data_IF_781898280162
#
_entry.id   IF_781898280162
#
_cell.length_a   1.000
_cell.length_b   1.000
_cell.length_c   1.000
_cell.angle_alpha   90.00
_cell.angle_beta   90.00
_cell.angle_gamma   90.00
#
_symmetry.space_group_name_H-M   'P 1'
#
loop_
_entity.id
_entity.type
_entity.pdbx_description
1 polymer ?
#
# COMPACT_ATOMS: atom_id res chain seq x y z
N UNK A 1 -6.03 20.37 5.67
CA UNK A 1 -7.09 19.83 4.56
C UNK A 1 -7.86 20.70 4.05
N UNK A 2 -7.07 20.29 2.66
CA UNK A 2 -7.18 21.43 1.82
C UNK A 2 -8.16 21.04 0.58
N UNK A 3 -8.90 19.77 0.67
CA UNK A 3 -9.75 19.10 -0.65
C UNK A 3 -11.29 18.99 0.13
N UNK A 4 -11.88 19.31 -0.68
CA UNK A 4 -13.33 19.19 -0.55
C UNK A 4 -13.59 17.74 -0.69
N UNK A 5 -12.81 16.66 -0.99
CA UNK A 5 -13.32 15.40 -1.37
C UNK A 5 -11.86 14.71 -0.39
N UNK A 6 -11.60 14.61 0.65
CA UNK A 6 -10.25 13.87 1.31
C UNK A 6 -11.07 12.50 1.34
N UNK A 7 -9.69 12.17 1.26
CA UNK A 7 -8.89 10.09 1.24
C UNK A 7 -8.68 9.82 2.97
N UNK A 8 -8.95 9.04 3.64
CA UNK A 8 -8.64 8.76 4.59
C UNK A 8 -8.16 7.30 4.55
N UNK A 9 -6.73 7.06 5.34
CA UNK A 9 -6.36 6.09 5.13
C UNK A 9 -6.22 5.41 6.60
N UNK A 10 -6.20 4.37 7.20
CA UNK A 10 -6.04 3.93 8.44
C UNK A 10 -6.46 2.39 8.94
N UNK A 11 -6.11 2.51 9.82
CA UNK A 11 -5.45 0.63 10.25
C UNK A 11 -5.83 0.36 11.68
N UNK A 12 -6.04 -0.32 12.21
CA UNK A 12 -5.46 -0.90 13.54
C UNK A 12 -5.47 -2.35 13.97
N UNK A 13 -4.85 -2.61 14.41
CA UNK A 13 -4.84 -4.27 14.91
C UNK A 13 -5.04 -3.99 16.28
N UNK A 14 -7.12 -4.90 16.72
CA UNK A 14 -7.63 -5.23 17.60
C UNK A 14 -8.55 -6.22 17.52
N UNK A 15 -8.48 -6.83 19.01
CA UNK A 15 -9.46 -8.12 18.60
C UNK A 15 -10.62 -8.04 18.14
N UNK A 16 -11.29 -8.49 17.58
CA UNK A 16 -12.87 -8.08 16.90
C UNK A 16 -13.40 -9.13 16.90
N UNK A 17 -14.18 -9.59 17.86
CA UNK A 17 -15.05 -10.97 18.21
C UNK A 17 -15.65 -11.28 17.09
N UNK A 18 -16.60 -10.01 16.14
CA UNK A 18 -17.38 -10.69 15.61
C UNK A 18 -17.59 -9.72 14.22
N UNK A 19 -16.54 -10.15 13.09
CA UNK A 19 -16.23 -9.21 11.80
C UNK A 19 -17.40 -9.13 11.54
N UNK A 20 -18.19 -10.33 11.30
CA UNK A 20 -19.27 -9.90 9.68
C UNK A 20 -20.25 -9.17 10.57
N UNK A 21 -20.96 -8.91 12.06
CA UNK A 21 -21.59 -7.80 12.67
C UNK A 21 -20.46 -6.54 12.16
N UNK A 22 -20.11 -6.28 12.86
CA UNK A 22 -18.54 -4.92 12.51
C UNK A 22 -18.66 -4.72 10.66
N UNK A 23 -18.73 -5.34 9.99
CA UNK A 23 -18.53 -5.23 8.74
C UNK A 23 -19.76 -4.93 8.01
N UNK A 24 -20.81 -5.34 8.79
CA UNK A 24 -22.71 -4.48 8.44
C UNK A 24 -22.53 -3.45 9.18
N UNK A 25 -22.50 -2.77 10.36
CA UNK A 25 -22.28 -1.73 10.84
C UNK A 25 -21.47 -0.86 9.97
N UNK A 26 -20.69 -1.17 9.65
CA UNK A 26 -19.62 -0.12 8.43
C UNK A 26 -20.02 0.19 7.17
N UNK A 27 -20.84 -1.22 7.16
CA UNK A 27 -21.41 -0.96 5.64
C UNK A 27 -22.88 0.21 5.62
N UNK A 28 -23.69 -0.01 6.63
CA UNK A 28 -24.97 0.79 7.14
C UNK A 28 -24.11 1.97 7.32
N UNK A 29 -23.41 2.78 7.65
CA UNK A 29 -22.62 3.95 8.21
C UNK A 29 -22.16 4.31 6.94
N UNK A 30 -21.01 4.07 6.38
CA UNK A 30 -20.47 4.10 4.94
C UNK A 30 -21.77 4.77 4.20
N UNK A 31 -22.39 3.96 3.53
CA UNK A 31 -23.51 3.76 2.75
C UNK A 31 -24.60 5.25 3.53
N UNK A 32 -24.71 5.64 4.69
CA UNK A 32 -25.43 6.86 4.91
C UNK A 32 -24.72 7.92 4.87
N UNK A 33 -23.49 7.64 4.81
CA UNK A 33 -22.37 8.71 4.55
C UNK A 33 -22.17 9.31 2.88
N UNK A 34 -22.70 8.35 2.25
CA UNK A 34 -22.17 8.25 0.37
C UNK A 34 -20.54 8.08 0.44
N UNK A 35 -19.38 7.55 1.03
CA UNK A 35 -18.37 6.88 1.30
C UNK A 35 -18.07 5.64 -0.04
N UNK A 36 -17.21 5.83 0.00
CA UNK A 36 -16.45 5.20 -1.29
C UNK A 36 -15.19 4.54 -0.69
N UNK A 37 -14.79 3.37 -1.55
CA UNK A 37 -13.67 2.97 -0.43
C UNK A 37 -13.55 1.35 -0.35
N UNK A 38 -12.47 0.95 0.29
CA UNK A 38 -12.23 -0.08 1.34
C UNK A 38 -12.35 -0.59 2.52
N UNK A 39 -12.80 -1.34 3.06
CA UNK A 39 -12.22 -2.45 4.39
C UNK A 39 -12.24 -3.52 4.25
N UNK A 40 -11.43 -4.03 5.06
CA UNK A 40 -11.02 -5.11 5.17
C UNK A 40 -10.79 -5.49 6.72
N UNK A 41 -11.93 -5.98 7.51
CA UNK A 41 -12.67 -6.52 8.55
C UNK A 41 -11.56 -7.90 8.83
N UNK A 42 -10.43 -8.28 9.90
CA UNK A 42 -10.18 -9.56 10.46
C UNK A 42 -10.37 -9.50 11.58
N UNK A 43 -10.12 -10.97 12.62
CA UNK A 43 -10.37 -11.46 13.78
C UNK A 43 -9.31 -10.11 14.52
N UNK A 44 -8.00 -10.20 13.75
CA UNK A 44 -7.10 -9.24 14.05
C UNK A 44 -7.55 -7.90 14.00
N UNK A 45 -8.18 -7.09 13.20
CA UNK A 45 -8.40 -5.58 13.35
C UNK A 45 -9.02 -5.46 11.76
N UNK A 46 -8.70 -4.35 12.11
CA UNK A 46 -9.21 -3.47 10.85
C UNK A 46 -8.29 -2.59 9.58
N UNK A 47 -8.79 -3.09 8.59
CA UNK A 47 -7.94 -2.07 7.54
C UNK A 47 -8.78 -1.26 6.17
N UNK A 48 -8.94 0.01 6.41
CA UNK A 48 -9.22 0.51 5.62
C UNK A 48 -8.99 1.81 5.04
N UNK A 49 -9.49 2.62 3.78
CA UNK A 49 -9.57 3.57 2.85
C UNK A 49 -10.51 3.77 2.52
N UNK A 50 -10.94 5.21 2.63
CA UNK A 50 -12.04 5.75 2.28
C UNK A 50 -12.14 7.33 1.65
N UNK A 51 -12.46 7.62 0.78
CA UNK A 51 -13.04 8.87 0.27
C UNK A 51 -14.58 9.47 0.37
N UNK A 52 -14.90 10.72 0.38
CA UNK A 52 -16.07 11.58 0.49
C UNK A 52 -16.03 12.86 0.61
N UNK A 53 -17.37 13.52 0.76
CA UNK A 53 -16.90 14.77 0.95
C UNK A 53 -16.76 15.25 2.30
N UNK A 54 -15.65 16.15 2.59
CA UNK A 54 -15.30 16.61 3.89
C UNK A 54 -16.35 16.40 4.98
N UNK A 55 -17.37 17.05 5.02
CA UNK A 55 -18.40 16.54 6.03
C UNK A 55 -18.35 15.08 6.67
N UNK A 56 -18.76 14.55 5.12
CA UNK A 56 -18.82 12.75 5.06
C UNK A 56 -18.16 12.32 6.17
N UNK A 57 -16.73 12.64 5.60
CA UNK A 57 -15.29 11.69 6.03
C UNK A 57 -15.29 12.16 7.39
N UNK A 58 -15.18 13.43 7.63
CA UNK A 58 -15.08 14.01 9.76
C UNK A 58 -16.07 13.46 10.38
N UNK A 59 -17.57 12.98 9.70
CA UNK A 59 -18.69 12.06 10.92
C UNK A 59 -18.53 10.69 11.06
N UNK A 60 -17.39 10.18 9.75
CA UNK A 60 -16.99 8.78 10.21
C UNK A 60 -16.27 8.41 11.04
N UNK A 61 -14.85 9.70 11.14
CA UNK A 61 -14.01 9.48 12.14
C UNK A 61 -14.64 9.74 13.33
N UNK A 62 -15.37 10.76 13.31
CA UNK A 62 -15.94 10.68 14.77
C UNK A 62 -16.73 9.55 15.24
N UNK A 63 -17.28 8.93 14.75
CA UNK A 63 -18.42 7.72 14.88
C UNK A 63 -17.46 6.62 15.53
N UNK A 64 -15.91 6.73 14.22
CA UNK A 64 -15.33 5.74 14.85
C UNK A 64 -14.55 5.99 16.27
N UNK A 65 -14.12 7.07 16.38
CA UNK A 65 -13.58 7.36 17.66
C UNK A 65 -14.90 7.45 18.93
N UNK A 66 -15.77 7.04 18.77
CA UNK A 66 -16.64 7.01 19.53
C UNK A 66 -16.87 5.54 19.81
N UNK A 67 -16.31 4.95 19.06
CA UNK A 67 -16.38 3.04 19.32
C UNK A 67 -15.19 2.97 20.16
N UNK A 68 -15.40 2.12 21.74
CA UNK A 68 -13.98 2.11 22.31
C UNK A 68 -12.98 1.50 21.78
N UNK A 69 -12.94 0.52 21.19
CA UNK A 69 -11.87 -0.09 20.19
C UNK A 69 -11.15 0.13 19.17
N UNK A 70 -11.42 1.55 18.56
CA UNK A 70 -11.10 3.15 17.59
C UNK A 70 -10.86 4.09 17.72
N UNK A 71 -10.81 4.07 19.48
CA UNK A 71 -10.51 5.49 20.14
C UNK A 71 -9.47 6.33 20.05
N UNK A 72 -8.19 5.89 19.61
CA UNK A 72 -6.87 6.02 19.47
C UNK A 72 -6.16 5.89 17.74
N UNK A 73 -7.57 5.26 16.94
CA UNK A 73 -7.63 4.84 15.39
C UNK A 73 -6.72 6.02 14.99
N UNK A 74 -6.01 6.43 14.10
CA UNK A 74 -5.14 7.59 13.73
C UNK A 74 -5.58 7.36 12.15
N UNK A 75 -5.88 8.59 11.61
CA UNK A 75 -6.56 8.39 10.20
C UNK A 75 -5.14 9.34 9.73
N UNK A 76 -4.83 9.43 8.31
CA UNK A 76 -3.64 9.74 7.15
C UNK A 76 -4.72 10.42 6.21
N UNK A 77 -4.56 11.53 6.23
CA UNK A 77 -5.78 12.30 5.19
C UNK A 77 -4.86 13.16 3.87
N UNK A 78 -5.57 12.63 2.74
CA UNK A 78 -4.64 13.33 1.64
C UNK A 78 -5.73 14.04 1.12
N UNK A 79 -4.93 14.56 -0.32
CA UNK A 79 -6.57 15.13 -1.25
C UNK A 79 -6.68 13.71 -2.63
N UNK A 80 -8.13 13.97 -2.39
CA UNK A 80 -8.66 13.34 -3.60
C UNK A 80 -9.97 14.03 -4.47
N UNK A 81 -10.58 12.86 -5.12
CA UNK A 81 -11.70 13.42 -5.88
C UNK A 81 -12.67 12.90 -5.75
N UNK A 82 -14.05 13.20 -6.33
CA UNK A 82 -15.12 12.33 -6.22
C UNK A 82 -15.20 10.60 -7.20
N UNK A 83 -13.93 10.51 -7.69
CA UNK A 83 -14.20 9.26 -8.55
C UNK A 83 -12.71 8.53 -8.39
N UNK A 84 -11.94 8.94 -6.88
CA UNK A 84 -11.05 8.10 -6.71
C UNK A 84 -11.32 6.57 -5.93
N UNK A 85 -12.62 6.07 -5.80
CA UNK A 85 -12.99 4.85 -5.45
C UNK A 85 -14.14 5.13 -6.27
N UNK A 86 -13.96 3.45 -7.49
CA UNK A 86 -15.72 3.47 -7.95
C UNK A 86 -16.46 2.57 -7.32
N UNK A 87 -16.41 2.25 -6.04
CA UNK A 87 -17.40 2.05 -5.14
C UNK A 87 -16.88 1.95 -3.51
N UNK A 88 -18.04 1.23 -3.23
CA UNK A 88 -17.88 0.97 -1.51
C UNK A 88 -17.57 -0.82 -1.64
N UNK A 89 -16.25 -0.68 -1.05
CA UNK A 89 -16.12 -2.53 -0.73
C UNK A 89 -15.62 -2.62 0.71
N UNK A 90 -16.79 -3.05 1.51
CA UNK A 90 -16.29 -3.99 2.78
C UNK A 90 -16.32 -5.61 3.16
N UNK A 91 -14.97 -6.05 3.46
CA UNK A 91 -14.89 -7.76 3.47
C UNK A 91 -14.24 -8.06 4.96
N UNK A 92 -15.13 -8.60 5.08
CA UNK A 92 -14.42 -9.95 6.42
C UNK A 92 -13.23 -10.71 5.05
N UNK A 93 -11.97 -11.17 6.21
CA UNK A 93 -10.98 -11.83 5.71
C UNK A 93 -10.07 -12.45 6.84
N UNK A 94 -9.66 -13.76 6.80
CA UNK A 94 -8.75 -14.22 7.38
C UNK A 94 -7.70 -12.91 8.36
N UNK A 95 -7.13 -12.34 7.53
CA UNK A 95 -6.13 -11.25 7.42
C UNK A 95 -6.71 -9.96 7.46
N UNK A 96 -6.03 -8.64 7.88
CA UNK A 96 -6.23 -7.81 7.61
C UNK A 96 -5.37 -6.79 6.46
N UNK A 97 -3.93 -7.71 6.42
CA UNK A 97 -3.04 -7.48 5.68
C UNK A 97 -2.22 -9.19 5.44
N UNK A 98 -2.55 -9.43 4.25
CA UNK A 98 -2.24 -11.13 4.14
C UNK A 98 -0.51 -11.43 3.72
N UNK A 99 -0.08 -11.95 5.29
CA UNK A 99 1.44 -12.16 5.20
C UNK A 99 1.47 -13.97 5.41
N UNK A 100 -0.02 -14.58 5.68
CA UNK A 100 -0.15 -16.15 5.71
C UNK A 100 0.96 -16.55 6.38
N UNK A 101 1.68 -16.38 7.00
CA UNK A 101 2.04 -16.53 8.31
C UNK A 101 1.66 -16.67 9.70
N UNK A 102 1.70 -17.19 10.48
CA UNK A 102 0.73 -16.94 12.08
C UNK A 102 2.34 -16.78 12.59
N UNK A 103 1.94 -14.99 13.38
CA UNK A 103 2.89 -14.42 13.76
C UNK A 103 2.03 -13.77 14.99
N UNK A 104 2.26 -14.01 16.07
CA UNK A 104 1.94 -13.27 17.20
C UNK A 104 2.04 -12.21 17.15
N UNK A 105 1.44 -10.82 16.43
CA UNK A 105 1.50 -9.17 17.02
C UNK A 105 1.62 -8.84 17.93
N UNK A 106 2.70 -8.73 18.98
CA UNK A 106 3.16 -8.18 20.19
C UNK A 106 3.20 -6.65 19.69
N UNK A 107 2.44 -5.53 20.42
CA UNK A 107 1.98 -4.62 20.45
C UNK A 107 3.60 -3.85 21.38
N UNK A 108 4.38 -4.01 20.13
CA UNK A 108 5.98 -3.69 20.68
C UNK A 108 6.00 -1.58 19.80
N UNK A 109 5.47 -1.23 20.88
CA UNK A 109 5.36 0.48 20.42
C UNK A 109 6.72 0.95 20.44
N UNK A 110 7.78 0.31 21.08
CA UNK A 110 9.35 1.26 21.15
C UNK A 110 10.60 1.04 20.01
N UNK A 111 9.76 0.14 19.15
CA UNK A 111 10.45 0.01 17.73
C UNK A 111 9.57 1.18 16.65
N UNK A 112 8.62 1.91 17.01
CA UNK A 112 8.05 2.43 16.10
C UNK A 112 9.08 3.71 16.03
N UNK A 113 9.99 4.37 15.50
CA UNK A 113 10.42 5.85 15.32
C UNK A 113 9.55 6.71 14.34
N UNK A 114 9.34 8.16 15.10
CA UNK A 114 8.73 9.32 14.52
C UNK A 114 9.30 9.33 13.16
N UNK A 115 8.61 10.24 12.43
CA UNK A 115 9.65 10.78 11.06
C UNK A 115 10.98 11.13 11.28
N UNK A 116 11.00 12.01 12.53
CA UNK A 116 11.63 13.45 12.95
C UNK A 116 12.94 12.01 13.18
N UNK A 117 12.38 11.01 14.07
CA UNK A 117 13.84 9.99 14.45
C UNK A 117 14.30 9.26 13.21
N UNK A 118 13.35 8.79 12.27
CA UNK A 118 13.82 8.41 11.22
C UNK A 118 14.84 9.01 10.38
N UNK A 119 14.36 10.38 10.11
CA UNK A 119 14.90 10.95 9.05
C UNK A 119 16.81 11.08 9.62
N UNK A 120 16.69 11.71 11.20
CA UNK A 120 17.99 11.46 11.97
C UNK A 120 18.89 9.85 11.92
N UNK A 121 17.53 9.06 11.78
CA UNK A 121 18.75 7.35 11.57
C UNK A 121 19.23 7.45 10.45
N UNK A 122 18.53 7.88 9.27
CA UNK A 122 19.26 8.04 7.96
C UNK A 122 20.17 8.67 7.96
N UNK A 123 20.26 9.91 8.29
CA UNK A 123 21.30 10.93 8.28
C UNK A 123 22.73 10.65 9.08
N UNK A 124 22.26 10.31 10.31
CA UNK A 124 23.69 9.61 11.79
C UNK A 124 24.12 8.57 11.70
N UNK A 125 23.23 7.86 10.92
CA UNK A 125 23.61 5.91 10.98
C UNK A 125 23.62 5.42 10.00
N UNK A 126 24.62 5.50 8.94
CA UNK A 126 24.52 5.02 7.74
C UNK A 126 25.03 3.55 7.48
N UNK A 127 25.56 3.25 8.48
CA UNK A 127 25.09 1.25 9.03
C UNK A 127 24.40 0.90 8.53
N UNK A 128 23.06 1.44 9.09
CA UNK A 128 21.37 1.14 9.03
C UNK A 128 21.37 0.21 7.86
N UNK A 129 20.39 -0.71 7.90
CA UNK A 129 20.04 -1.53 6.72
C UNK A 129 18.25 -0.97 6.81
N UNK A 130 17.98 -0.44 5.49
CA UNK A 130 16.60 0.42 5.00
C UNK A 130 16.26 -0.72 4.47
N UNK A 131 14.98 -1.13 4.64
CA UNK A 131 13.89 -1.94 3.90
C UNK A 131 12.86 -1.59 3.70
N UNK A 132 12.70 -2.21 2.26
CA UNK A 132 11.39 -1.78 1.60
C UNK A 132 10.51 -2.61 1.86
N UNK A 133 9.73 -3.04 2.61
CA UNK A 133 8.76 -4.26 2.60
C UNK A 133 7.52 -4.17 1.77
N UNK A 134 7.28 -3.64 0.92
CA UNK A 134 6.00 -3.28 -0.27
C UNK A 134 6.60 -4.18 -1.32
N UNK A 135 5.53 -4.40 -2.14
CA UNK A 135 5.71 -4.95 -3.27
C UNK A 135 6.35 -4.37 -4.16
N UNK A 136 6.91 -5.32 -5.44
CA UNK A 136 7.96 -4.56 -6.67
C UNK A 136 7.68 -3.14 -7.46
N UNK A 137 6.06 -3.16 -7.22
CA UNK A 137 5.65 -2.13 -8.44
C UNK A 137 5.53 -0.75 -7.55
N UNK A 138 5.30 -0.91 -5.87
CA UNK A 138 5.36 0.30 -5.26
C UNK A 138 6.48 0.86 -4.86
N UNK A 139 7.81 -0.34 -5.03
CA UNK A 139 9.08 0.13 -4.83
C UNK A 139 9.06 1.01 -6.54
N UNK A 140 9.31 0.22 -7.19
CA UNK A 140 9.42 0.93 -8.42
C UNK A 140 8.89 2.27 -9.07
N UNK A 141 7.65 2.56 -8.51
CA UNK A 141 7.34 3.67 -8.79
C UNK A 141 7.98 5.05 -7.68
N UNK A 142 8.54 4.52 -6.56
CA UNK A 142 9.72 5.53 -5.34
C UNK A 142 9.61 4.85 -4.08
N UNK A 143 10.96 5.12 -3.74
CA UNK A 143 11.14 4.36 -2.08
C UNK A 143 12.28 5.58 -1.74
N UNK A 144 12.29 5.08 -0.74
CA UNK A 144 13.94 5.72 0.04
C UNK A 144 14.91 5.70 -0.42
N UNK A 145 16.12 6.73 -0.54
CA UNK A 145 17.39 6.60 -1.07
C UNK A 145 18.14 5.33 0.12
N UNK A 146 19.01 4.50 -0.43
CA UNK A 146 19.88 3.41 -0.49
C UNK A 146 18.54 2.24 0.28
N UNK A 147 17.42 2.03 0.18
CA UNK A 147 16.39 1.67 0.42
C UNK A 147 16.77 -0.32 -0.47
N UNK A 148 16.89 -1.40 0.35
CA UNK A 148 16.79 -2.48 -0.13
C UNK A 148 15.18 -2.75 -0.41
N UNK A 149 14.45 -2.75 -2.02
CA UNK A 149 13.43 -3.55 -2.03
C UNK A 149 13.09 -5.03 -1.56
N UNK A 150 12.55 -5.39 -1.26
CA UNK A 150 12.05 -6.84 -1.44
C UNK A 150 11.54 -6.88 -2.40
N UNK A 151 11.95 -7.96 -3.26
CA UNK A 151 11.66 -8.35 -4.67
C UNK A 151 10.53 -9.17 -4.80
N UNK A 152 9.26 -9.10 -4.19
CA UNK A 152 8.16 -9.36 -4.02
C UNK A 152 6.88 -8.80 -4.86
N UNK A 153 6.09 -9.73 -5.57
CA UNK A 153 5.14 -9.39 -5.90
C UNK A 153 3.42 -9.30 -4.98
N UNK A 154 3.63 -9.70 -3.90
CA UNK A 154 2.54 -10.17 -3.08
C UNK A 154 3.12 -9.97 -1.42
N UNK A 155 3.41 -9.19 -0.63
CA UNK A 155 3.89 -9.62 1.08
C UNK A 155 3.46 -10.41 1.50
N UNK A 156 2.45 -11.77 1.34
CA UNK A 156 2.70 -12.84 1.68
C UNK A 156 3.80 -13.89 1.37
N UNK A 157 4.78 -13.18 0.21
CA UNK A 157 5.77 -14.26 -0.16
C UNK A 157 7.34 -13.23 0.75
N UNK A 158 7.21 -12.44 1.61
CA UNK A 158 8.07 -11.72 2.55
C UNK A 158 8.64 -13.01 3.32
N UNK A 159 7.66 -13.86 3.94
CA UNK A 159 8.62 -14.81 4.93
C UNK A 159 9.36 -15.71 4.15
N UNK A 160 9.61 -16.26 2.91
CA UNK A 160 10.12 -16.61 2.36
C UNK A 160 11.73 -15.71 1.54
N UNK A 161 11.34 -14.48 1.18
CA UNK A 161 12.51 -13.57 0.90
C UNK A 161 13.03 -13.18 1.77
N UNK A 162 12.46 -13.34 3.09
CA UNK A 162 13.49 -13.13 4.29
C UNK A 162 14.84 -13.65 4.49
N UNK A 163 15.14 -15.21 3.58
CA UNK A 163 16.12 -15.73 3.93
C UNK A 163 17.07 -15.30 2.82
N UNK A 164 17.20 -14.24 2.53
CA UNK A 164 17.95 -13.32 1.07
C UNK A 164 18.62 -12.19 2.34
N UNK A 165 17.64 -12.20 3.45
CA UNK A 165 18.00 -10.77 4.18
C UNK A 165 19.20 -11.25 5.37
N UNK A 166 19.38 -12.63 5.34
CA UNK A 166 20.25 -12.91 6.66
C UNK A 166 21.09 -12.65 6.80
N UNK A 167 22.64 -12.28 6.23
CA UNK A 167 23.20 -11.31 6.29
C UNK A 167 23.54 -10.18 7.11
N UNK A 168 21.72 -9.45 7.13
CA UNK A 168 21.35 -8.19 7.82
C UNK A 168 21.01 -8.37 9.58
N UNK A 169 21.19 -9.82 9.84
CA UNK A 169 20.80 -10.11 11.01
C UNK A 169 20.95 -9.85 12.13
N UNK A 170 22.28 -9.33 12.37
CA UNK A 170 23.36 -8.33 13.27
C UNK A 170 22.96 -7.17 12.96
N UNK A 171 22.68 -6.69 12.08
CA UNK A 171 22.38 -5.44 11.68
C UNK A 171 21.32 -4.03 11.71
N UNK A 172 21.36 -2.95 12.45
CA UNK A 172 20.55 -2.31 12.43
C UNK A 172 19.74 -2.58 11.55
N UNK A 173 18.09 -3.13 11.39
CA UNK A 173 16.96 -2.78 10.35
C UNK A 173 16.14 -1.52 10.44
N UNK A 174 16.07 -0.90 9.52
CA UNK A 174 14.77 0.04 9.52
C UNK A 174 13.77 -0.58 8.39
N UNK A 175 12.69 -0.34 8.18
CA UNK A 175 11.80 -0.65 7.36
C UNK A 175 10.71 0.05 7.29
N UNK A 176 9.74 0.10 6.15
CA UNK A 176 8.56 0.85 5.63
C UNK A 176 7.89 0.56 4.77
N UNK A 177 6.39 0.95 4.93
CA UNK A 177 5.45 0.28 3.94
C UNK A 177 4.79 1.83 3.76
N UNK A 178 3.49 2.10 2.93
CA UNK A 178 3.08 2.84 2.50
C UNK A 178 2.44 3.98 3.87
N UNK A 179 1.47 3.07 4.43
CA UNK A 179 0.73 3.43 5.58
C UNK A 179 1.07 2.87 6.94
N UNK A 180 2.23 1.87 6.76
CA UNK A 180 2.50 1.27 8.46
C UNK A 180 2.15 -0.07 8.54
N UNK A 181 0.90 -0.34 8.24
CA UNK A 181 0.06 -1.56 8.63
C UNK A 181 1.03 -3.45 8.16
N UNK A 182 1.77 -3.13 6.98
CA UNK A 182 2.78 -4.13 6.91
C UNK A 182 3.30 -4.52 7.37
N UNK A 183 4.16 -3.27 8.12
CA UNK A 183 5.19 -3.21 9.10
C UNK A 183 5.50 -4.23 10.20
N UNK A 184 4.01 -3.89 11.03
CA UNK A 184 3.60 -4.29 12.34
C UNK A 184 3.65 -5.80 12.09
N UNK A 185 3.60 -6.64 10.67
CA UNK A 185 3.65 -8.03 10.71
C UNK A 185 4.88 -8.67 10.32
N UNK A 186 5.32 -7.38 9.70
CA UNK A 186 7.15 -7.72 9.31
C UNK A 186 7.72 -7.54 10.19
N UNK A 187 8.33 -6.84 11.36
CA UNK A 187 8.58 -6.14 12.16
C UNK A 187 9.04 -7.31 13.15
N UNK A 188 7.33 -8.09 13.18
CA UNK A 188 7.12 -9.09 14.48
C UNK A 188 7.96 -10.64 13.59
N UNK A 189 7.50 -10.77 12.40
CA UNK A 189 8.43 -11.89 11.61
C UNK A 189 10.11 -11.80 11.87
N UNK A 190 10.64 -10.91 11.36
CA UNK A 190 11.81 -10.66 11.60
C UNK A 190 12.63 -10.85 12.55
N UNK A 191 12.05 -10.36 13.94
CA UNK A 191 12.30 -10.72 15.25
C UNK A 191 12.21 -12.24 15.53
N UNK A 192 10.67 -12.55 14.87
CA UNK A 192 10.76 -13.93 15.18
C UNK A 192 12.48 -15.05 14.62
N UNK A 193 12.55 -14.55 13.09
CA UNK A 193 13.81 -15.00 12.50
C UNK A 193 14.82 -14.43 13.12
N UNK A 194 15.18 -13.88 13.95
CA UNK A 194 16.39 -13.61 14.79
C UNK A 194 17.08 -11.99 14.51
N UNK A 195 16.79 -11.50 13.84
CA UNK A 195 16.79 -9.62 13.99
C UNK A 195 17.06 -9.24 15.28
N UNK A 196 18.06 -8.87 15.54
CA UNK A 196 17.84 -8.28 16.65
C UNK A 196 17.25 -6.83 17.14
N UNK A 197 18.06 -5.66 15.60
CA UNK A 197 17.59 -4.56 16.26
C UNK A 197 16.56 -4.15 15.03
N UNK A 198 15.28 -4.17 15.22
CA UNK A 198 14.13 -3.82 14.02
C UNK A 198 13.26 -2.82 14.13
N UNK A 199 13.70 -1.67 13.48
CA UNK A 199 12.61 -0.40 13.64
C UNK A 199 11.40 -0.22 12.51
N UNK A 200 10.58 0.28 12.33
CA UNK A 200 9.49 0.61 11.74
C UNK A 200 9.15 1.97 11.41
N UNK A 201 9.03 2.91 10.50
CA UNK A 201 8.38 4.19 10.15
C UNK A 201 7.37 3.96 10.92
N UNK A 202 7.06 4.90 11.86
CA UNK A 202 5.47 5.46 12.27
C UNK A 202 4.94 6.22 11.41
N UNK A 203 3.35 5.41 11.25
CA UNK A 203 2.62 5.77 10.31
C UNK A 203 3.10 5.69 8.84
N UNK A 204 3.81 5.06 8.55
CA UNK A 204 4.89 4.97 7.11
C UNK A 204 5.35 6.00 6.00
N UNK A 205 5.10 6.01 5.00
CA UNK A 205 5.73 6.94 3.95
C UNK A 205 4.60 7.74 3.98
N UNK A 206 3.56 7.77 3.89
CA UNK A 206 2.27 9.14 4.40
C UNK A 206 2.78 9.92 5.13
N UNK A 207 3.23 9.42 6.92
CA UNK A 207 3.16 9.79 7.68
C UNK A 207 4.64 11.02 7.32
N UNK A 208 5.62 10.41 6.93
CA UNK A 208 7.11 10.65 6.49
C UNK A 208 6.96 11.98 5.93
N UNK A 209 6.19 11.98 4.61
CA UNK A 209 6.26 13.08 3.42
C UNK A 209 4.98 14.32 3.95
N UNK A 210 4.30 13.76 5.17
CA UNK A 210 3.73 14.89 5.05
C UNK A 210 4.84 16.42 6.60
N UNK A 211 5.78 15.55 7.01
CA UNK A 211 6.48 16.37 7.48
C UNK A 211 7.87 16.71 6.79
N UNK A 212 8.08 16.00 6.23
CA UNK A 212 9.35 16.19 5.67
C UNK A 212 9.20 16.25 4.21
N UNK A 213 8.31 16.13 3.12
CA UNK A 213 8.17 15.95 1.51
C UNK A 213 8.60 14.61 1.09
N UNK A 214 9.80 15.15 0.10
CA UNK A 214 10.60 14.37 -0.41
C UNK A 214 12.17 14.51 -0.25
N UNK A 215 11.99 14.19 1.33
CA UNK A 215 13.74 14.51 1.97
C UNK A 215 14.00 13.03 1.77
N UNK A 216 15.02 12.42 1.01
CA UNK A 216 15.67 10.75 0.59
C UNK A 216 14.54 9.95 0.27
N UNK A 217 13.61 11.14 -0.10
CA UNK A 217 12.62 10.04 -1.25
C UNK A 217 13.32 10.16 -2.60
N UNK A 218 12.89 8.99 -3.09
CA UNK A 218 12.63 8.80 -5.26
C UNK A 218 11.64 8.74 -5.85
N UNK A 219 11.14 9.57 -6.42
CA UNK A 219 9.91 9.51 -7.31
C UNK A 219 8.79 9.13 -6.31
N UNK A 220 7.73 8.60 -6.81
CA UNK A 220 6.30 8.71 -6.13
C UNK A 220 6.33 7.97 -5.22
N UNK A 221 5.14 8.31 -4.61
CA UNK A 221 4.04 7.33 -3.58
C UNK A 221 3.09 6.59 -4.37
N UNK A 222 3.26 4.92 -4.63
CA UNK A 222 2.12 4.54 -4.83
C UNK A 222 1.14 4.66 -3.65
N UNK A 223 -0.15 4.76 -4.18
CA UNK A 223 -1.34 4.30 -3.09
C UNK A 223 -2.32 3.37 -4.64
N UNK A 224 -3.25 2.66 -3.47
CA UNK A 224 -4.18 2.04 -3.87
C UNK A 224 -5.50 2.25 -4.37
N UNK A 225 -5.35 3.51 -5.26
CA UNK A 225 -6.65 4.21 -5.62
C UNK A 225 -6.93 4.53 -6.94
N UNK A 226 -7.56 5.21 -8.00
CA UNK A 226 -7.40 5.56 -8.92
C UNK A 226 -6.34 6.49 -9.31
N UNK A 227 -5.83 7.20 -8.18
CA UNK A 227 -4.56 7.98 -8.52
C UNK A 227 -3.24 7.23 -8.76
N UNK A 228 -3.22 6.30 -8.37
CA UNK A 228 -1.81 5.30 -8.35
C UNK A 228 -1.08 5.57 -7.96
N UNK A 229 -0.61 6.78 -8.16
CA UNK A 229 0.79 7.17 -7.79
C UNK A 229 0.15 8.65 -6.56
N UNK A 230 1.06 9.38 -6.25
CA UNK A 230 0.47 10.77 -5.29
C UNK A 230 2.17 10.96 -5.05
N UNK A 231 2.40 12.33 -5.45
CA UNK A 231 3.31 13.30 -5.39
C UNK A 231 3.13 14.33 -4.19
N UNK A 232 4.30 14.99 -3.45
CA UNK A 232 4.18 15.47 -2.62
C UNK A 232 4.69 17.04 -3.49
N UNK A 233 5.58 16.58 -3.67
CA UNK A 233 5.86 18.22 -4.81
C UNK A 233 5.52 17.80 -6.74
N UNK A 234 5.33 19.07 -7.04
CA UNK A 234 5.42 18.92 -8.58
C UNK A 234 6.97 18.58 -9.60
N UNK A 235 7.99 18.89 -8.80
CA UNK A 235 9.05 18.80 -9.50
C UNK A 235 9.60 16.88 -9.69
N UNK A 236 9.01 16.53 -9.60
CA UNK A 236 9.81 15.12 -9.35
C UNK A 236 9.75 14.28 -10.44
N UNK A 237 11.28 13.99 -10.42
CA UNK A 237 11.93 12.88 -11.40
C UNK A 237 11.20 11.50 -11.49
N UNK A 238 10.26 10.81 -12.53
CA UNK A 238 9.85 9.67 -12.18
C UNK A 238 11.28 8.85 -12.15
N UNK A 239 11.63 7.68 -10.83
CA UNK A 239 12.67 6.35 -11.37
C UNK A 239 12.36 5.46 -11.70
N UNK A 240 11.16 5.14 -12.49
CA UNK A 240 10.61 4.19 -13.18
C UNK A 240 10.84 4.70 -14.59
N UNK A 241 10.16 3.29 -15.37
CA UNK A 241 10.32 3.44 -17.01
C UNK A 241 9.59 2.46 -17.39
N UNK A 242 9.15 3.07 -18.45
CA UNK A 242 7.98 2.22 -19.38
C UNK A 242 8.15 0.70 -19.54
N UNK A 243 7.77 0.05 -19.76
CA UNK A 243 7.80 -1.48 -19.71
C UNK A 243 8.45 -1.78 -21.37
N UNK A 244 7.32 -1.10 -22.09
CA UNK A 244 8.07 -1.89 -23.19
C UNK A 244 9.50 -0.76 -23.81
N UNK A 245 9.44 0.38 -23.50
CA UNK A 245 10.38 1.34 -24.15
C UNK A 245 11.52 1.75 -23.22
N UNK A 246 11.36 1.13 -21.95
CA UNK A 246 12.31 2.11 -21.29
C UNK A 246 12.54 3.50 -21.29
N UNK A 247 11.87 3.84 -21.72
CA UNK A 247 11.84 5.30 -21.36
C UNK A 247 11.52 6.26 -20.01
N UNK A 248 11.87 6.92 -19.44
CA UNK A 248 11.55 7.52 -17.81
C UNK A 248 9.85 7.90 -18.44
N UNK A 249 8.89 7.16 -17.33
CA UNK A 249 7.25 6.91 -17.09
C UNK A 249 7.39 6.73 -15.74
N UNK A 250 5.97 7.33 -15.13
CA UNK A 250 5.42 6.81 -13.70
C UNK A 250 3.93 6.38 -13.85
N UNK A 251 3.73 6.27 -15.00
CA UNK A 251 1.97 6.10 -15.53
C UNK A 251 1.68 4.55 -14.91
N UNK A 252 0.63 4.13 -14.13
CA UNK A 252 0.42 2.85 -13.88
C UNK A 252 -0.63 2.44 -14.58
N UNK A 253 -0.79 1.36 -15.59
CA UNK A 253 -1.66 0.55 -16.50
C UNK A 253 -1.92 -0.96 -16.10
N UNK A 254 -3.20 -1.10 -16.03
CA UNK A 254 -3.92 -2.24 -16.09
C UNK A 254 -3.17 -3.19 -17.63
N UNK A 255 -2.58 -4.45 -17.59
CA UNK A 255 -2.64 -5.18 -18.84
C UNK A 255 -4.52 -5.01 -19.38
N UNK A 256 -4.57 -5.04 -20.43
CA UNK A 256 -5.90 -4.78 -20.79
C UNK A 256 -6.07 -6.57 -21.54
N UNK A 257 -5.56 -7.74 -21.16
CA UNK A 257 -5.98 -8.86 -21.52
C UNK A 257 -6.79 -9.36 -20.64
N UNK A 258 -7.66 -9.80 -21.17
CA UNK A 258 -8.75 -10.04 -19.48
C UNK A 258 -8.76 -11.10 -18.71
N UNK A 259 -7.88 -12.18 -18.94
CA UNK A 259 -7.21 -12.84 -17.74
C UNK A 259 -5.95 -12.18 -17.24
N UNK A 260 -5.25 -11.69 -17.78
CA UNK A 260 -3.35 -11.26 -17.22
C UNK A 260 -4.26 -9.65 -15.86
N UNK A 261 -4.61 -8.50 -16.07
CA UNK A 261 -4.58 -7.75 -15.72
C UNK A 261 -3.21 -6.69 -14.65
N UNK A 262 -2.10 -7.91 -15.46
CA UNK A 262 -0.82 -7.27 -14.30
C UNK A 262 -0.74 -5.75 -14.75
N UNK A 263 -0.64 -5.43 -13.02
CA UNK A 263 -0.02 -3.72 -13.39
C UNK A 263 1.16 -3.50 -13.63
N UNK A 264 2.01 -2.47 -14.66
CA UNK A 264 2.86 -2.39 -15.29
C UNK A 264 2.88 -0.68 -15.75
N UNK A 265 4.27 -0.29 -15.72
CA UNK A 265 4.56 1.51 -16.13
C UNK A 265 4.47 1.40 -17.62
N UNK A 266 3.91 2.45 -18.55
CA UNK A 266 3.58 2.48 -19.73
C UNK A 266 3.31 4.20 -20.23
N UNK A 267 4.19 4.66 -20.72
CA UNK A 267 4.98 6.30 -20.86
C UNK A 267 3.23 6.19 -22.04
N UNK A 268 2.88 7.51 -22.14
CA UNK A 268 1.38 7.76 -22.98
C UNK A 268 1.76 7.93 -24.08
N UNK A 269 3.16 8.17 -24.52
CA UNK A 269 3.86 8.35 -25.84
C UNK A 269 3.96 7.10 -26.50
N UNK A 270 4.06 6.24 -25.58
CA UNK A 270 3.90 4.95 -26.17
C UNK A 270 2.73 4.05 -26.42
N UNK A 271 1.47 4.57 -25.85
CA UNK A 271 0.43 4.07 -25.53
C UNK A 271 -0.52 4.28 -26.75
N UNK A 272 -0.01 6.10 -27.46
CA UNK A 272 -0.88 6.89 -28.84
C UNK A 272 0.16 6.26 -29.82
N UNK A 273 1.90 6.25 -29.93
CA UNK A 273 2.30 5.62 -31.37
C UNK A 273 1.70 4.20 -31.62
N UNK A 274 1.45 3.47 -30.35
CA UNK A 274 1.34 1.71 -31.06
C UNK A 274 -0.06 1.60 -29.13
N UNK A 275 -1.24 1.49 -29.71
CA UNK A 275 -2.16 1.26 -29.20
C UNK A 275 -2.32 -0.24 -28.19
N UNK A 276 -1.53 -1.29 -28.95
CA UNK A 276 -1.61 -2.67 -28.52
C UNK A 276 -0.69 -2.53 -27.10
N UNK A 277 0.46 -1.66 -27.11
CA UNK A 277 1.19 -1.40 -25.75
C UNK A 277 0.76 -1.55 -24.28
N UNK A 278 -0.67 -1.83 -24.45
CA UNK A 278 -1.76 -1.57 -23.33
C UNK A 278 -1.73 -2.85 -23.20
N UNK A 279 -1.37 -4.22 -23.37
CA UNK A 279 -1.01 -5.25 -23.24
C UNK A 279 0.44 -5.29 -21.92
N UNK A 280 0.64 -5.85 -21.25
CA UNK A 280 1.97 -6.10 -20.62
C UNK A 280 3.00 -6.89 -21.59
N UNK A 281 4.23 -6.55 -21.38
CA UNK A 281 5.35 -7.36 -22.26
C UNK A 281 5.00 -8.25 -22.42
N UNK A 282 4.57 -9.58 -21.68
CA UNK A 282 4.68 -11.01 -21.55
C UNK A 282 3.20 -11.27 -22.40
N UNK A 283 2.20 -10.49 -22.17
CA UNK A 283 1.20 -10.58 -23.52
C UNK A 283 1.31 -10.49 -24.59
N UNK A 284 1.84 -9.49 -24.78
CA UNK A 284 2.27 -8.64 -26.31
C UNK A 284 3.16 -9.99 -26.96
N UNK A 285 4.25 -10.21 -26.59
CA UNK A 285 5.22 -11.13 -26.80
C UNK A 285 4.58 -12.77 -27.40
N UNK A 286 4.09 -12.74 -26.11
CA UNK A 286 2.93 -14.07 -26.40
C UNK A 286 1.90 -13.99 -27.18
N UNK A 287 1.81 -13.32 -28.26
CA UNK A 287 0.91 -12.97 -29.34
C UNK A 287 -0.79 -12.61 -29.10
N UNK A 288 -0.89 -12.76 -27.41
CA UNK A 288 -2.64 -12.52 -26.91
C UNK A 288 -3.00 -10.88 -27.24
N UNK A 289 -4.07 -10.77 -27.51
CA UNK A 289 -4.45 -9.72 -27.55
C UNK A 289 -5.40 -9.10 -27.12
N UNK A 290 -5.96 -8.13 -26.97
CA UNK A 290 -7.62 -8.20 -25.90
C UNK A 290 -8.62 -8.83 -26.78
N UNK A 291 -9.14 -9.51 -25.33
CA UNK A 291 -10.71 -10.45 -25.85
C UNK A 291 -11.05 -9.46 -26.03
N UNK A 292 -12.15 -9.40 -27.12
CA UNK A 292 -13.28 -8.65 -27.79
C UNK A 292 -14.25 -9.09 -26.99
N UNK A 293 -15.29 -7.75 -26.85
CA UNK A 293 -16.41 -7.32 -25.78
C UNK A 293 -17.18 -8.34 -25.55
N UNK A 294 -17.36 -9.50 -25.42
CA UNK A 294 -18.08 -10.68 -25.29
C UNK A 294 -18.06 -11.56 -23.96
N UNK A 295 -16.93 -11.05 -23.55
CA UNK A 295 -16.46 -11.68 -22.10
C UNK A 295 -17.63 -10.88 -20.59
N UNK A 296 -18.87 -11.35 -20.80
CA UNK A 296 -19.28 -10.72 -19.76
C UNK A 296 -19.07 -11.67 -18.01
N UNK A 297 -17.84 -12.16 -17.77
CA UNK A 297 -17.73 -12.93 -16.81
C UNK A 297 -16.43 -11.98 -15.78
N UNK A 298 -17.10 -11.68 -14.31
CA UNK A 298 -16.44 -11.39 -13.74
C UNK A 298 -14.66 -12.01 -13.49
N UNK A 299 -13.61 -11.18 -13.89
CA UNK A 299 -12.28 -11.73 -13.60
C UNK A 299 -12.51 -12.34 -13.16
N UNK A 300 -12.16 -13.90 -12.90
CA UNK A 300 -11.86 -15.17 -12.04
C UNK A 300 -10.11 -14.81 -11.98
N UNK A 301 -10.03 -14.05 -10.95
CA UNK A 301 -8.70 -14.19 -10.26
C UNK A 301 -7.58 -15.30 -10.98
N UNK A 302 -6.57 -15.43 -11.54
CA UNK A 302 -5.64 -16.39 -11.87
C UNK A 302 -5.28 -16.55 -10.43
N UNK A 303 -5.85 -17.87 -10.17
CA UNK A 303 -4.76 -18.33 -9.13
C UNK A 303 -3.46 -18.89 -9.74
N UNK A 304 -2.80 -18.25 -8.83
CA UNK A 304 -1.07 -18.62 -9.35
C UNK A 304 -1.30 -20.34 -8.56
N UNK A 305 -1.09 -20.94 -9.91
CA UNK A 305 -0.25 -22.15 -9.98
C UNK A 305 0.01 -22.82 -9.10
N UNK A 306 -0.47 -23.79 -8.18
CA UNK A 306 0.18 -24.30 -6.90
C UNK A 306 2.10 -24.75 -7.09
#
# INVERSE_FOLDING_TARGET
MDSDYPVILFYKYILIENPEKLAAEQRRLCTKLGLKGRLLIATEGVNGTFAGPRESVQKYMDAAHEDPRFLDMEFKISAGAPDTFPRLAIKVRPEIVTLGADIPLQADLDNHLSPTEWKRMLEEYPDTVLIDVRNNYESAAGKFENAIACEIENFRELPEYLNKLEEYKDKTVMMYCTGGIRCEKASALFRAKGFGKVFQLHGGIVNYQKEYGNEHWLGECFVFDKRMTVRVEKALTPISTCAHTGRTASRFVNCLHDLCHKLFILAEETEKENPETVLCPECLSSGLTRMTADYKGSPARVKASE
#
